data_IF_638163980975
#
_entry.id   IF_638163980975
#
_cell.length_a   1.000
_cell.length_b   1.000
_cell.length_c   1.000
_cell.angle_alpha   90.00
_cell.angle_beta   90.00
_cell.angle_gamma   90.00
#
_symmetry.space_group_name_H-M   'P 1'
#
loop_
_entity.id
_entity.type
_entity.pdbx_description
1 polymer ?
#
# COMPACT_ATOMS: atom_id res chain seq x y z
N UNK A 1 0.76 -8.28 -12.04
CA UNK A 1 0.67 -9.02 -10.63
C UNK A 1 -0.61 -9.51 -10.13
N UNK A 2 -1.18 -10.45 -9.95
CA UNK A 2 -2.29 -10.32 -9.37
C UNK A 2 -2.25 -10.26 -7.68
N UNK A 3 -3.17 -9.77 -7.28
CA UNK A 3 -3.19 -10.09 -5.74
C UNK A 3 -3.80 -11.31 -5.21
N UNK A 4 -2.98 -11.95 -3.69
CA UNK A 4 -3.79 -13.03 -3.44
C UNK A 4 -4.82 -12.57 -2.05
N UNK A 5 -5.30 -11.40 -2.64
CA UNK A 5 -7.00 -11.82 -1.32
C UNK A 5 -7.60 -12.69 -1.63
N UNK A 6 -8.11 -13.31 -0.32
CA UNK A 6 -9.11 -14.52 0.13
C UNK A 6 -10.29 -14.44 -1.07
N UNK A 7 -10.87 -13.62 -1.61
CA UNK A 7 -12.07 -13.58 -2.40
C UNK A 7 -12.27 -14.54 -3.83
N UNK A 8 -12.42 -15.94 -3.39
CA UNK A 8 -12.45 -16.89 -4.36
C UNK A 8 -13.14 -17.02 -5.83
N UNK A 9 -14.10 -15.41 -6.17
CA UNK A 9 -14.72 -15.72 -7.33
C UNK A 9 -14.23 -14.50 -8.24
N UNK A 10 -14.64 -14.31 -9.09
CA UNK A 10 -13.58 -12.62 -9.87
C UNK A 10 -15.35 -11.73 -9.37
N UNK A 11 -16.22 -11.99 -9.09
CA UNK A 11 -17.16 -11.12 -8.48
C UNK A 11 -17.05 -10.57 -7.32
N UNK A 12 -16.08 -11.26 -6.35
CA UNK A 12 -15.70 -10.69 -5.27
C UNK A 12 -15.10 -10.07 -5.21
N UNK A 13 -14.07 -9.49 -6.42
CA UNK A 13 -12.45 -9.31 -6.89
C UNK A 13 -12.52 -8.09 -7.30
N UNK A 14 -13.70 -6.89 -7.41
CA UNK A 14 -13.38 -5.78 -7.64
C UNK A 14 -11.95 -4.93 -7.05
N UNK A 15 -11.40 -4.48 -8.27
CA UNK A 15 -9.79 -3.45 -8.14
C UNK A 15 -10.19 -2.33 -6.72
N UNK A 16 -11.24 -1.91 -6.48
CA UNK A 16 -11.84 -0.59 -5.84
C UNK A 16 -12.43 -1.21 -4.45
N UNK A 17 -12.55 -2.71 -4.29
CA UNK A 17 -12.84 -3.06 -2.74
C UNK A 17 -11.48 -3.01 -2.14
N UNK A 18 -11.69 -2.61 -0.65
CA UNK A 18 -10.52 -3.05 0.79
C UNK A 18 -9.85 -4.10 0.62
N UNK A 19 -8.24 -4.09 0.79
CA UNK A 19 -7.53 -4.75 0.31
C UNK A 19 -5.88 -4.15 1.07
N UNK A 20 -5.47 -4.93 1.88
CA UNK A 20 -4.53 -4.65 2.81
C UNK A 20 -2.78 -5.47 1.62
N UNK A 21 -3.35 -6.33 0.97
CA UNK A 21 -2.00 -6.68 -0.56
C UNK A 21 -2.16 -6.10 -1.04
N UNK A 22 -3.00 -5.57 -1.97
CA UNK A 22 -2.91 -4.38 -2.97
C UNK A 22 -2.70 -3.15 -2.07
N UNK A 23 -3.12 -2.68 -1.06
CA UNK A 23 -2.40 -1.44 -0.37
C UNK A 23 -0.49 -1.88 -0.22
N UNK A 24 -0.13 -2.74 0.60
CA UNK A 24 1.17 -2.97 0.51
C UNK A 24 2.14 -2.78 -1.07
N UNK A 25 0.90 -3.59 -1.82
CA UNK A 25 1.98 -3.43 -3.51
C UNK A 25 2.09 -2.21 -3.94
N UNK A 26 0.85 -1.40 -3.58
CA UNK A 26 1.01 0.38 -4.37
C UNK A 26 2.23 0.89 -3.44
N UNK A 27 2.35 0.97 -1.94
CA UNK A 27 3.17 1.49 -1.09
C UNK A 27 4.60 1.28 -1.47
N UNK A 28 4.62 -0.26 -1.70
CA UNK A 28 6.01 -0.42 -2.09
C UNK A 28 6.41 -0.26 -3.17
N UNK A 29 5.26 -0.04 -4.43
CA UNK A 29 5.80 0.99 -5.91
C UNK A 29 6.29 2.29 -5.29
N UNK A 30 5.37 2.77 -4.35
CA UNK A 30 5.28 4.15 -4.42
C UNK A 30 6.94 4.64 -3.65
N UNK A 31 7.44 3.69 -2.77
CA UNK A 31 8.60 4.36 -2.37
C UNK A 31 9.57 3.27 -3.61
N UNK A 32 9.58 2.85 -4.21
CA UNK A 32 10.40 2.39 -5.39
C UNK A 32 10.75 3.33 -6.28
N UNK A 33 9.15 4.09 -6.91
CA UNK A 33 9.64 5.14 -7.63
C UNK A 33 9.67 6.47 -6.60
N UNK A 34 10.23 6.49 -5.54
CA UNK A 34 10.67 7.41 -4.28
C UNK A 34 11.68 7.31 -4.88
N UNK A 35 12.43 6.41 -4.65
CA UNK A 35 13.84 5.97 -4.32
C UNK A 35 14.57 5.79 -5.54
N UNK A 36 14.39 5.78 -6.38
CA UNK A 36 14.73 5.16 -7.96
C UNK A 36 14.72 7.09 -8.45
N UNK A 37 14.94 7.93 -7.75
CA UNK A 37 15.04 9.03 -8.00
C UNK A 37 17.02 9.15 -7.68
N UNK A 38 17.38 8.49 -7.85
CA UNK A 38 19.16 8.83 -8.53
C UNK A 38 18.59 9.17 -9.92
N UNK A 39 18.80 10.87 -9.77
CA UNK A 39 18.64 11.73 -11.05
C UNK A 39 17.57 12.58 -11.50
N UNK A 40 16.81 13.16 -10.33
CA UNK A 40 15.56 14.08 -10.26
C UNK A 40 15.39 14.26 -12.17
N UNK A 41 14.10 12.68 -12.24
CA UNK A 41 12.90 12.97 -13.11
C UNK A 41 12.04 13.57 -12.57
N UNK A 42 11.34 14.46 -12.93
CA UNK A 42 10.01 14.77 -12.51
C UNK A 42 9.10 13.98 -12.38
N UNK A 43 9.18 13.21 -13.53
CA UNK A 43 8.46 11.91 -14.26
C UNK A 43 7.91 10.94 -13.08
N UNK A 44 8.84 10.30 -12.12
CA UNK A 44 8.02 9.59 -11.18
C UNK A 44 7.52 9.50 -9.53
N UNK A 45 7.67 11.37 -9.85
CA UNK A 45 6.78 11.69 -8.04
C UNK A 45 5.33 11.91 -8.65
N UNK A 46 4.58 12.16 -9.60
CA UNK A 46 3.41 11.88 -9.63
C UNK A 46 3.03 10.58 -9.92
N UNK A 47 3.29 9.30 -10.13
CA UNK A 47 3.64 8.30 -10.13
C UNK A 47 3.45 7.52 -8.83
N UNK A 48 4.62 7.95 -8.17
CA UNK A 48 4.26 7.76 -6.85
C UNK A 48 3.51 8.34 -5.89
N UNK A 49 2.56 9.55 -6.34
CA UNK A 49 1.91 10.11 -5.26
C UNK A 49 0.09 9.17 -5.89
N UNK A 50 0.41 8.78 -7.25
CA UNK A 50 -1.06 8.05 -7.70
C UNK A 50 -0.87 6.65 -7.29
N UNK A 51 0.58 5.95 -6.82
CA UNK A 51 0.26 4.59 -5.80
C UNK A 51 -0.23 4.77 -4.12
N UNK A 52 0.28 6.29 -4.14
CA UNK A 52 -0.07 6.03 -2.53
C UNK A 52 -1.66 6.38 -1.86
N UNK A 53 -2.10 7.38 -3.10
CA UNK A 53 -3.82 7.29 -3.75
C UNK A 53 -3.99 5.82 -3.62
N UNK A 54 -4.15 5.38 -4.58
CA UNK A 54 -4.51 3.80 -4.59
C UNK A 54 -4.37 3.16 -3.55
N UNK A 55 -3.18 3.11 -2.63
CA UNK A 55 -2.64 2.45 -1.42
C UNK A 55 -4.48 2.94 -0.30
N UNK A 56 -4.16 4.62 -0.34
CA UNK A 56 -5.42 5.10 0.70
C UNK A 56 -6.60 4.31 0.19
N UNK A 57 -7.11 4.40 -1.23
CA UNK A 57 -8.39 4.03 -0.74
C UNK A 57 -8.78 2.20 -0.72
N UNK A 58 -7.62 1.54 -0.58
CA UNK A 58 -7.90 0.28 0.04
C UNK A 58 -7.83 -0.21 1.32
N UNK A 59 -7.21 0.95 1.78
CA UNK A 59 -7.26 1.14 3.51
C UNK A 59 -8.55 2.09 4.17
N UNK A 60 -9.18 2.97 2.82
CA UNK A 60 -10.38 3.84 3.56
C UNK A 60 -10.90 3.00 4.76
N UNK A 61 -11.71 2.28 4.33
CA UNK A 61 -12.64 1.07 4.91
C UNK A 61 -12.47 0.70 5.95
N UNK A 62 -11.48 0.28 6.14
CA UNK A 62 -10.80 -0.83 7.28
C UNK A 62 -9.64 -0.66 8.01
N UNK A 63 -9.08 0.57 7.55
CA UNK A 63 -7.56 1.03 8.21
C UNK A 63 -7.75 2.43 8.16
N UNK A 64 -8.67 3.35 7.95
CA UNK A 64 -8.38 4.27 7.98
C UNK A 64 -6.97 5.60 8.40
N UNK A 65 -6.38 5.06 9.62
CA UNK A 65 -5.13 5.86 10.10
C UNK A 65 -4.01 5.55 9.01
N UNK A 66 -3.97 3.75 8.41
CA UNK A 66 -2.98 4.10 7.52
C UNK A 66 -3.64 4.63 6.28
N UNK A 67 -4.66 4.76 5.80
CA UNK A 67 -5.29 5.37 4.68
C UNK A 67 -4.50 7.27 4.75
N UNK A 68 -4.71 7.77 6.16
CA UNK A 68 -4.31 9.28 6.60
C UNK A 68 -2.58 9.31 6.25
N UNK A 69 -2.46 8.00 6.70
CA UNK A 69 -0.67 7.71 6.44
C UNK A 69 0.13 8.07 5.13
N UNK A 70 -0.64 7.24 4.24
CA UNK A 70 -0.32 7.26 2.88
C UNK A 70 -0.77 9.13 2.31
N UNK A 71 -2.04 9.51 2.77
CA UNK A 71 -2.17 10.82 2.22
C UNK A 71 -0.95 11.57 3.09
N UNK A 72 -0.81 11.86 4.16
CA UNK A 72 0.64 12.26 4.51
C UNK A 72 1.88 12.80 3.69
N UNK A 73 1.99 11.48 3.21
CA UNK A 73 3.13 10.67 2.38
C UNK A 73 3.23 11.29 0.72
N UNK A 74 1.75 11.22 0.23
CA UNK A 74 1.81 12.45 -0.96
C UNK A 74 1.84 13.67 -1.05
N UNK A 75 1.22 14.15 0.16
CA UNK A 75 1.18 15.58 0.55
C UNK A 75 2.62 16.04 0.59
N UNK A 76 3.54 15.47 1.30
CA UNK A 76 4.78 16.14 1.52
C UNK A 76 5.63 15.58 0.28
N UNK A 77 5.13 14.73 -0.73
CA UNK A 77 5.95 14.83 -1.91
C UNK A 77 5.35 15.65 -3.23
N UNK A 78 4.14 15.93 -2.93
CA UNK A 78 3.42 17.37 -3.68
C UNK A 78 4.59 18.32 -3.35
N UNK A 79 4.54 18.68 -1.92
CA UNK A 79 5.16 19.93 -1.70
C UNK A 79 6.83 19.38 -1.67
N UNK A 80 7.32 18.46 -2.46
CA UNK A 80 8.82 18.74 -2.34
C UNK A 80 9.48 18.33 -1.29
N UNK A 81 8.70 18.29 -0.23
CA UNK A 81 9.50 17.39 1.53
C UNK A 81 9.78 16.32 1.24
N UNK A 82 10.94 16.17 1.98
CA UNK A 82 11.66 14.46 2.13
C UNK A 82 10.36 13.74 3.12
N UNK A 83 10.15 12.68 2.09
CA UNK A 83 9.06 11.44 2.54
C UNK A 83 10.12 10.09 2.56
N UNK A 84 11.53 9.79 2.71
CA UNK A 84 11.89 8.96 2.70
C UNK A 84 11.80 7.60 3.54
N UNK A 85 11.66 8.16 4.72
CA UNK A 85 11.89 7.70 6.07
C UNK A 85 9.89 7.08 6.58
N UNK A 86 9.36 7.93 5.97
CA UNK A 86 7.78 7.90 6.06
C UNK A 86 7.57 6.37 5.37
N UNK A 87 8.26 6.73 4.15
CA UNK A 87 7.70 5.69 2.84
C UNK A 87 7.77 4.48 3.25
N UNK A 88 9.78 4.54 4.29
CA UNK A 88 9.87 3.03 4.98
C UNK A 88 8.99 2.26 5.89
N UNK A 89 8.40 3.21 7.09
CA UNK A 89 7.86 2.86 8.22
C UNK A 89 6.10 2.60 7.87
N UNK A 90 5.93 3.41 6.38
CA UNK A 90 4.80 2.79 6.24
C UNK A 90 4.89 1.18 5.45
N UNK A 91 5.65 1.06 4.85
CA UNK A 91 5.61 -0.02 3.85
C UNK A 91 5.73 -1.08 5.16
N UNK A 92 6.36 -0.67 6.31
CA UNK A 92 6.93 -1.81 7.14
C UNK A 92 5.73 -1.86 8.09
N UNK A 93 4.90 -1.12 8.33
CA UNK A 93 3.71 -1.13 9.25
C UNK A 93 2.65 -1.94 8.43
N UNK A 94 2.31 -1.45 6.68
CA UNK A 94 1.67 -1.96 6.26
C UNK A 94 2.21 -4.19 5.37
N UNK A 95 3.90 -4.27 5.45
CA UNK A 95 4.04 -5.93 5.64
C UNK A 95 4.10 -6.24 6.42
N UNK A 96 3.57 -5.46 7.98
CA UNK A 96 3.31 -6.49 9.44
C UNK A 96 2.17 -6.73 9.31
N UNK A 97 1.01 -5.92 8.96
CA UNK A 97 -0.53 -6.39 8.63
C UNK A 97 -1.01 -7.82 7.47
N UNK A 98 0.04 -7.25 6.79
CA UNK A 98 0.02 -8.88 5.33
C UNK A 98 0.77 -10.18 6.09
N UNK A 99 1.66 -9.78 6.87
CA UNK A 99 2.18 -11.07 7.42
C UNK A 99 1.13 -12.05 8.86
N UNK A 100 0.68 -11.34 8.99
CA UNK A 100 -0.27 -11.14 10.42
C UNK A 100 -1.77 -11.77 9.91
N UNK A 101 -2.33 -11.16 8.56
CA UNK A 101 -3.59 -11.67 8.17
C UNK A 101 -3.15 -13.10 7.58
N UNK A 102 -1.71 -13.37 6.94
CA UNK A 102 -1.35 -14.63 6.94
C UNK A 102 -1.27 -15.81 7.92
N UNK A 103 -0.70 -15.21 8.96
CA UNK A 103 -0.82 -16.23 10.19
C UNK A 103 -1.97 -16.11 10.85
N UNK A 104 -3.18 -15.53 10.64
CA UNK A 104 -4.26 -15.81 11.20
C UNK A 104 -4.44 -16.61 9.93
N UNK A 105 -4.56 -16.77 8.95
CA UNK A 105 -5.24 -17.50 8.03
C UNK A 105 -4.42 -19.15 7.77
N UNK A 106 -3.39 -19.38 8.41
CA UNK A 106 -2.63 -20.65 8.56
C UNK A 106 -3.20 -21.55 10.25
N UNK A 107 -3.43 -20.22 10.93
CA UNK A 107 -3.87 -21.02 12.01
C UNK A 107 -5.54 -21.71 11.57
N UNK A 108 -6.58 -20.90 11.07
CA UNK A 108 -7.47 -21.12 10.86
C UNK A 108 -7.99 -22.18 10.06
N UNK A 109 -7.33 -22.76 9.33
CA UNK A 109 -7.10 -24.11 7.80
C UNK A 109 -6.27 -25.28 9.07
N UNK A 110 -5.95 -25.14 10.55
CA UNK A 110 -5.22 -26.18 10.95
C UNK A 110 -6.33 -26.65 11.69
N UNK A 111 -7.77 -25.94 12.30
CA UNK A 111 -9.00 -25.96 13.26
C UNK A 111 -9.64 -26.65 12.31
N UNK A 112 -9.96 -27.36 11.22
CA UNK A 112 -10.54 -27.91 9.58
C UNK A 112 -9.66 -28.69 9.32
#
# INVERSE_FOLDING_TARGET
>A
MSCSCKKNTIADKRPDEPCIYCAHKHISTARALYDLEIGYRSLNKSDAIGQLILAAWHYDKEHHDLALKCRDCWLKIERLQDCRDQLAALQETAWKLVTEDRGRLAADGKNN
#
